data_IF_459088752769
#
_entry.id   IF_459088752769
#
_cell.length_a   1.000
_cell.length_b   1.000
_cell.length_c   1.000
_cell.angle_alpha   90.00
_cell.angle_beta   90.00
_cell.angle_gamma   90.00
#
_symmetry.space_group_name_H-M   'P 1'
#
loop_
_entity.id
_entity.type
_entity.pdbx_description
1 polymer ?
#
# COMPACT_ATOMS: atom_id res chain seq x y z
N UNK A 1 10.56 23.12 16.62
CA UNK A 1 11.53 22.53 16.16
C UNK A 1 11.89 21.98 17.62
N UNK A 2 11.87 23.56 18.41
CA UNK A 2 13.24 23.39 19.72
C UNK A 2 12.61 22.64 20.56
N UNK A 3 11.11 22.13 20.92
CA UNK A 3 11.40 21.09 21.91
C UNK A 3 12.02 19.72 21.08
N UNK A 4 11.67 19.54 19.91
CA UNK A 4 12.18 17.99 19.23
C UNK A 4 14.12 17.91 19.56
N UNK A 5 14.71 19.66 19.47
CA UNK A 5 16.24 19.45 19.84
C UNK A 5 16.62 19.42 20.92
N UNK A 6 15.95 20.03 22.30
CA UNK A 6 15.82 19.96 23.33
C UNK A 6 15.97 18.54 24.08
N UNK A 7 14.38 17.59 23.64
CA UNK A 7 14.62 16.55 24.36
C UNK A 7 15.63 15.39 23.56
N UNK A 8 16.21 15.56 22.66
CA UNK A 8 17.50 14.78 21.69
C UNK A 8 18.32 14.97 22.36
N UNK A 9 18.61 16.22 23.26
CA UNK A 9 20.37 17.20 23.58
C UNK A 9 19.53 15.71 24.88
N UNK A 10 18.66 16.50 25.66
CA UNK A 10 18.22 15.74 27.32
C UNK A 10 18.77 14.14 26.94
N UNK A 11 18.07 13.56 25.50
CA UNK A 11 17.89 12.22 26.13
C UNK A 11 19.64 11.56 25.30
N UNK A 12 20.56 12.20 25.16
CA UNK A 12 22.46 12.49 24.70
C UNK A 12 21.90 11.77 23.35
N UNK A 13 20.62 12.26 22.13
CA UNK A 13 20.88 12.16 20.90
C UNK A 13 21.44 13.54 19.86
N UNK A 14 21.94 13.14 18.68
CA UNK A 14 22.66 14.05 17.82
C UNK A 14 21.52 13.95 16.43
N UNK A 15 21.47 15.40 16.19
CA UNK A 15 20.45 14.90 14.90
C UNK A 15 21.20 15.51 13.80
N UNK A 16 20.93 14.65 12.78
CA UNK A 16 22.02 14.48 11.31
C UNK A 16 20.97 15.78 10.48
N UNK A 17 21.49 17.04 10.92
CA UNK A 17 20.98 18.31 10.28
C UNK A 17 20.98 17.26 8.61
N UNK A 18 22.04 17.34 7.70
CA UNK A 18 22.76 16.65 6.69
C UNK A 18 21.69 15.45 5.86
N UNK A 19 21.26 14.79 6.76
CA UNK A 19 20.28 13.52 6.17
C UNK A 19 19.10 14.20 6.54
N UNK A 20 18.33 15.35 7.28
CA UNK A 20 17.51 15.70 7.30
C UNK A 20 16.72 17.06 6.85
N UNK A 21 15.37 16.07 5.80
CA UNK A 21 14.90 16.65 4.68
C UNK A 21 13.18 17.18 5.06
N UNK A 22 13.01 18.28 4.57
CA UNK A 22 11.49 18.42 4.82
C UNK A 22 10.59 17.88 3.47
N UNK A 23 9.87 17.79 3.49
CA UNK A 23 8.13 17.88 2.70
C UNK A 23 7.23 17.91 2.39
N UNK A 24 6.96 19.17 2.12
CA UNK A 24 5.81 19.83 2.33
C UNK A 24 4.46 19.14 1.79
N UNK A 25 3.16 18.66 2.00
CA UNK A 25 2.49 18.15 1.27
C UNK A 25 1.16 19.23 1.66
N UNK A 26 1.07 19.91 0.53
CA UNK A 26 0.11 20.74 0.54
C UNK A 26 -0.81 20.83 -0.82
N UNK A 27 -2.17 20.17 -0.81
CA UNK A 27 -2.96 20.74 -1.92
C UNK A 27 -3.68 21.34 -1.88
N UNK A 28 -4.18 22.81 -1.49
CA UNK A 28 -4.54 23.96 -1.45
C UNK A 28 -3.83 24.48 -3.21
N UNK A 29 -5.08 25.08 -4.15
CA UNK A 29 -4.49 25.67 -5.48
C UNK A 29 -3.57 26.93 -5.22
N UNK A 30 -3.67 27.60 -3.85
CA UNK A 30 -3.03 29.07 -3.42
C UNK A 30 -2.35 28.97 -2.47
N UNK A 31 -1.31 28.01 -2.06
CA UNK A 31 -0.82 27.67 -0.98
C UNK A 31 0.40 29.01 -1.02
N UNK A 32 0.35 29.67 0.38
CA UNK A 32 1.50 30.28 0.46
C UNK A 32 2.44 29.23 0.66
N UNK A 33 4.17 29.74 0.44
CA UNK A 33 4.91 29.11 0.37
C UNK A 33 5.41 28.78 2.14
N UNK A 34 5.71 27.53 2.06
CA UNK A 34 6.30 27.45 3.86
C UNK A 34 7.27 28.06 4.37
N UNK A 35 6.96 28.41 5.51
CA UNK A 35 8.01 29.22 6.37
C UNK A 35 9.08 28.07 6.54
N UNK A 36 10.58 28.29 6.31
CA UNK A 36 11.51 27.80 6.22
C UNK A 36 11.83 26.99 7.65
N UNK A 37 12.28 25.72 7.75
CA UNK A 37 12.51 25.07 9.08
C UNK A 37 14.10 25.24 8.99
N UNK A 38 14.22 25.48 10.06
CA UNK A 38 15.99 25.21 10.56
C UNK A 38 15.99 24.04 12.12
N UNK A 39 16.95 23.68 11.68
CA UNK A 39 16.98 22.53 12.63
C UNK A 39 18.68 22.59 13.35
N UNK A 40 19.03 22.83 14.42
CA UNK A 40 20.32 23.12 15.30
C UNK A 40 20.81 24.35 14.14
N UNK A 41 20.20 25.22 14.11
CA UNK A 41 20.66 26.47 13.30
C UNK A 41 20.87 26.74 11.71
N UNK A 42 20.74 25.46 11.29
CA UNK A 42 21.14 24.56 9.83
C UNK A 42 19.74 24.90 9.11
N UNK A 43 19.56 25.68 7.96
CA UNK A 43 18.93 25.05 7.48
C UNK A 43 17.83 23.84 6.78
N UNK A 44 16.70 23.60 7.02
CA UNK A 44 16.15 21.93 6.46
C UNK A 44 15.82 21.94 4.86
N UNK A 45 16.59 21.15 4.20
CA UNK A 45 16.36 21.42 2.65
C UNK A 45 15.04 20.64 2.07
N UNK A 46 14.53 21.50 1.60
CA UNK A 46 13.05 20.87 0.92
C UNK A 46 12.96 20.28 -0.31
N UNK A 47 12.39 18.76 -0.20
CA UNK A 47 12.56 18.27 -1.28
C UNK A 47 11.41 17.76 -1.59
N UNK A 48 11.33 17.33 -3.02
CA UNK A 48 9.86 17.00 -3.73
C UNK A 48 9.34 15.42 -3.55
N UNK A 49 10.51 14.85 -3.28
CA UNK A 49 10.28 13.11 -2.69
C UNK A 49 11.42 13.13 -1.87
N UNK A 50 11.05 11.76 -1.17
CA UNK A 50 11.88 10.64 -0.09
C UNK A 50 11.53 9.47 -0.06
N UNK A 51 12.75 8.78 0.26
CA UNK A 51 13.39 7.86 0.49
C UNK A 51 12.64 7.35 1.85
N UNK A 52 11.84 6.97 2.32
CA UNK A 52 11.44 6.37 3.81
C UNK A 52 11.43 5.14 3.83
N UNK A 53 12.33 3.97 4.65
CA UNK A 53 12.24 2.51 4.62
C UNK A 53 12.11 2.08 3.41
N UNK A 54 12.68 2.10 2.61
CA UNK A 54 12.76 1.55 1.16
C UNK A 54 11.23 2.49 0.25
N UNK A 55 10.32 2.46 0.63
CA UNK A 55 8.98 3.99 0.17
C UNK A 55 9.84 4.72 -0.19
N UNK A 56 9.56 5.28 -1.61
CA UNK A 56 9.64 6.83 -1.80
C UNK A 56 8.16 7.64 -1.83
N UNK A 57 7.94 8.06 -1.00
CA UNK A 57 6.98 9.30 -0.77
C UNK A 57 7.13 10.58 -1.04
N UNK A 58 6.15 11.03 -2.14
CA UNK A 58 6.54 12.11 -3.07
C UNK A 58 5.52 13.50 -2.57
N UNK A 59 5.84 14.81 -2.79
CA UNK A 59 5.27 15.96 -1.96
C UNK A 59 3.64 15.71 -2.85
N UNK A 60 3.39 15.18 -3.76
CA UNK A 60 1.96 15.21 -4.34
C UNK A 60 1.18 13.88 -4.15
N UNK A 61 2.02 13.06 -3.12
CA UNK A 61 1.49 11.98 -2.65
C UNK A 61 1.05 10.53 -3.95
N UNK A 62 1.25 11.26 -5.46
CA UNK A 62 1.64 10.45 -6.66
C UNK A 62 2.57 9.00 -5.99
N UNK A 63 2.27 7.38 -6.57
CA UNK A 63 3.55 7.02 -5.83
C UNK A 63 4.05 6.63 -7.51
N UNK A 64 3.81 7.56 -8.67
CA UNK A 64 4.90 6.73 -9.51
C UNK A 64 6.31 6.53 -9.52
N UNK A 65 6.94 7.53 -9.42
CA UNK A 65 8.44 6.82 -8.54
C UNK A 65 8.63 6.17 -7.73
N UNK A 66 7.94 5.44 -7.05
CA UNK A 66 8.09 4.51 -6.05
C UNK A 66 7.68 3.38 -7.09
N UNK A 67 6.67 3.41 -7.76
CA UNK A 67 6.21 1.87 -9.01
C UNK A 67 7.57 1.43 -9.60
N UNK A 68 7.83 2.83 -10.40
CA UNK A 68 8.76 2.95 -11.29
C UNK A 68 9.77 2.11 -10.72
N UNK A 69 10.70 2.33 -9.40
CA UNK A 69 11.29 2.07 -8.68
C UNK A 69 11.52 0.37 -8.48
N UNK A 70 9.94 0.16 -7.60
CA UNK A 70 9.37 -1.87 -7.46
C UNK A 70 9.52 -2.19 -8.88
N UNK A 71 9.45 -1.98 -9.79
CA UNK A 71 8.80 -2.68 -11.27
C UNK A 71 10.38 -2.77 -11.58
N UNK A 72 11.64 -1.46 -11.56
CA UNK A 72 12.78 -2.22 -11.62
C UNK A 72 13.29 -3.09 -11.36
N UNK A 73 13.33 -2.79 -9.78
CA UNK A 73 13.45 -4.04 -9.09
C UNK A 73 13.15 -5.28 -9.04
N UNK A 74 11.88 -5.18 -9.33
CA UNK A 74 11.64 -6.52 -9.75
C UNK A 74 11.85 -7.36 -10.90
N UNK A 75 11.98 -6.25 -12.16
CA UNK A 75 12.57 -7.11 -13.26
C UNK A 75 14.07 -7.51 -13.30
N UNK A 76 14.82 -6.99 -12.36
CA UNK A 76 16.11 -7.28 -11.91
C UNK A 76 15.89 -8.52 -11.73
N UNK A 77 15.11 -8.79 -10.49
CA UNK A 77 14.78 -10.51 -10.22
C UNK A 77 14.71 -11.45 -11.28
N UNK A 78 13.69 -10.89 -12.28
CA UNK A 78 12.88 -11.53 -13.22
C UNK A 78 14.11 -12.07 -13.89
N UNK A 79 15.13 -11.94 -13.81
CA UNK A 79 16.28 -12.20 -14.83
C UNK A 79 16.56 -13.64 -14.18
N UNK A 80 16.86 -13.71 -12.97
CA UNK A 80 16.74 -14.62 -12.23
C UNK A 80 16.05 -15.90 -12.16
N UNK A 81 14.78 -15.34 -12.66
CA UNK A 81 13.89 -17.00 -12.86
C UNK A 81 13.66 -17.11 -13.43
N UNK A 82 13.84 -16.33 -14.68
CA UNK A 82 14.08 -16.70 -16.00
C UNK A 82 15.74 -17.58 -16.10
N UNK A 83 16.39 -17.80 -15.48
CA UNK A 83 17.57 -18.47 -15.29
C UNK A 83 17.02 -19.81 -14.54
N UNK A 84 16.45 -19.60 -13.45
CA UNK A 84 15.85 -21.27 -12.80
C UNK A 84 15.15 -21.74 -13.34
N UNK A 85 14.43 -21.18 -14.52
CA UNK A 85 13.60 -21.88 -15.57
C UNK A 85 14.59 -22.71 -16.99
N UNK A 86 15.40 -22.01 -17.06
CA UNK A 86 16.58 -22.41 -18.23
C UNK A 86 17.18 -23.67 -17.21
N UNK A 87 17.60 -23.97 -15.87
CA UNK A 87 17.89 -24.84 -14.93
C UNK A 87 16.81 -25.84 -15.54
N UNK A 88 15.87 -26.17 -15.90
CA UNK A 88 14.71 -26.74 -15.77
C UNK A 88 14.26 -27.11 -14.41
N UNK A 89 14.14 -26.56 -12.97
CA UNK A 89 14.14 -26.15 -11.84
C UNK A 89 12.75 -27.03 -11.44
N UNK A 90 12.25 -27.65 -11.11
CA UNK A 90 10.72 -27.82 -10.20
C UNK A 90 10.23 -26.01 -10.28
N UNK A 91 8.65 -26.24 -10.77
CA UNK A 91 8.09 -25.35 -10.63
C UNK A 91 7.69 -24.84 -9.17
N UNK A 92 7.94 -25.78 -7.91
CA UNK A 92 7.24 -25.57 -6.68
C UNK A 92 8.64 -24.83 -6.20
N UNK A 93 10.31 -24.86 -6.62
CA UNK A 93 11.20 -23.78 -6.02
C UNK A 93 11.12 -22.83 -6.86
N UNK A 94 10.53 -22.55 -8.25
CA UNK A 94 10.42 -21.11 -9.39
C UNK A 94 9.04 -20.46 -8.13
N UNK A 95 7.56 -21.02 -7.96
CA UNK A 95 6.96 -19.97 -6.90
C UNK A 95 7.15 -19.85 -5.74
N UNK A 96 8.50 -20.75 -4.58
CA UNK A 96 9.03 -19.99 -3.83
C UNK A 96 9.95 -18.86 -4.20
N UNK A 97 10.99 -18.93 -5.21
CA UNK A 97 11.84 -18.07 -5.64
C UNK A 97 10.89 -16.76 -5.37
N UNK A 98 9.56 -16.80 -6.38
CA UNK A 98 8.69 -15.66 -6.43
C UNK A 98 8.01 -14.96 -5.62
N UNK A 99 7.72 -16.02 -4.71
CA UNK A 99 6.99 -15.09 -3.43
C UNK A 99 8.21 -14.70 -2.50
N UNK A 100 9.19 -15.49 -2.47
CA UNK A 100 10.12 -14.74 -1.71
C UNK A 100 10.71 -13.52 -1.84
N UNK A 101 11.43 -13.75 -3.63
CA UNK A 101 11.71 -12.33 -3.60
C UNK A 101 10.74 -11.16 -4.93
N UNK A 102 10.12 -11.59 -5.50
CA UNK A 102 9.61 -10.64 -6.68
C UNK A 102 8.01 -10.26 -5.51
N UNK A 103 7.46 -11.37 -5.11
CA UNK A 103 6.44 -10.64 -4.39
C UNK A 103 6.68 -9.39 -3.42
N UNK A 104 7.39 -10.24 -2.47
CA UNK A 104 8.05 -9.10 -1.14
C UNK A 104 8.31 -7.60 -1.98
N UNK A 105 9.07 -7.95 -3.01
CA UNK A 105 9.49 -6.54 -3.74
C UNK A 105 8.42 -5.89 -3.92
N UNK A 106 7.34 -6.30 -4.83
CA UNK A 106 5.76 -6.01 -5.17
C UNK A 106 4.86 -5.73 -4.19
N UNK A 107 5.17 -5.95 -3.17
CA UNK A 107 4.07 -5.69 -2.15
C UNK A 107 4.81 -5.22 -0.62
N UNK A 108 5.94 -5.15 -0.71
CA UNK A 108 6.31 -4.18 0.01
C UNK A 108 5.53 -2.82 0.60
N UNK A 109 5.16 -2.29 1.51
CA UNK A 109 4.48 -1.21 1.60
C UNK A 109 3.46 -0.97 0.89
N UNK A 110 2.58 -2.08 0.06
CA UNK A 110 1.75 -1.84 -0.36
C UNK A 110 0.55 -1.47 -0.18
N UNK A 111 0.23 -1.77 1.21
CA UNK A 111 -1.16 -1.14 2.33
C UNK A 111 -1.22 0.32 2.14
N UNK A 112 -0.05 1.07 1.60
CA UNK A 112 0.34 2.40 1.86
C UNK A 112 -0.20 3.42 0.30
N UNK A 113 0.59 2.36 -0.45
CA UNK A 113 0.50 2.83 -1.85
C UNK A 113 -0.39 2.21 -2.82
N UNK A 114 -1.46 1.53 -2.78
CA UNK A 114 -2.24 0.76 -3.59
C UNK A 114 -3.40 1.49 -3.92
N UNK A 115 -3.50 3.04 -4.52
CA UNK A 115 -4.09 3.90 -4.64
C UNK A 115 -4.37 3.66 -6.08
N UNK A 116 -3.75 3.52 -7.49
CA UNK A 116 -4.18 4.88 -8.50
C UNK A 116 -4.72 3.07 -9.65
N UNK A 117 -5.57 2.91 -10.76
CA UNK A 117 -5.99 2.04 -11.73
C UNK A 117 -4.45 1.80 -12.65
N UNK A 118 -4.28 2.94 -12.97
CA UNK A 118 -2.61 2.75 -14.11
C UNK A 118 -1.25 2.03 -13.32
N UNK A 119 -1.11 2.33 -12.30
CA UNK A 119 0.15 1.82 -11.30
C UNK A 119 -0.72 0.18 -11.63
N UNK A 120 -1.67 -0.23 -10.93
CA UNK A 120 -1.90 -1.40 -10.67
C UNK A 120 -1.66 -2.05 -12.17
N UNK A 121 -2.04 -1.86 -13.44
CA UNK A 121 -1.84 -2.27 -14.73
C UNK A 121 -0.26 -3.12 -15.02
N UNK A 122 0.76 -1.84 -14.48
CA UNK A 122 1.97 -2.51 -14.63
C UNK A 122 2.74 -2.80 -14.06
N UNK A 123 2.23 -2.91 -12.69
CA UNK A 123 2.68 -4.08 -11.52
C UNK A 123 2.02 -5.59 -11.97
N UNK A 124 0.69 -5.58 -12.40
CA UNK A 124 0.15 -6.82 -12.80
C UNK A 124 0.62 -7.41 -13.96
N UNK A 125 1.73 -6.89 -14.99
CA UNK A 125 1.98 -6.97 -15.67
C UNK A 125 3.46 -7.64 -15.16
N UNK A 126 4.36 -7.47 -14.50
CA UNK A 126 5.38 -7.91 -13.65
C UNK A 126 4.53 -9.43 -13.39
N UNK A 127 3.70 -9.40 -12.67
CA UNK A 127 3.12 -11.36 -12.13
C UNK A 127 2.74 -11.78 -13.28
N UNK A 128 2.25 -11.39 -14.37
CA UNK A 128 1.94 -11.97 -15.31
C UNK A 128 2.83 -12.24 -15.91
N UNK A 129 4.38 -11.48 -16.35
CA UNK A 129 5.26 -12.46 -16.97
C UNK A 129 6.14 -13.84 -16.02
N UNK A 130 5.72 -13.20 -14.26
CA UNK A 130 6.50 -14.39 -13.92
C UNK A 130 5.16 -15.77 -13.64
N UNK A 131 4.06 -15.54 -14.24
CA UNK A 131 3.26 -16.51 -14.43
C UNK A 131 3.27 -17.17 -15.67
N UNK A 132 4.27 -16.68 -16.73
CA UNK A 132 4.14 -17.19 -17.91
C UNK A 132 5.67 -17.95 -17.60
N UNK A 133 6.60 -17.58 -16.98
CA UNK A 133 7.77 -17.92 -16.95
C UNK A 133 7.94 -19.67 -15.96
N UNK A 134 7.07 -19.44 -15.59
CA UNK A 134 6.60 -20.57 -14.44
C UNK A 134 5.44 -21.69 -15.36
N UNK A 135 4.82 -20.82 -15.77
CA UNK A 135 3.86 -21.82 -16.34
C UNK A 135 2.56 -22.08 -15.09
N UNK A 136 2.11 -21.47 -14.09
CA UNK A 136 1.08 -21.31 -13.30
C UNK A 136 0.62 -19.99 -13.12
N UNK A 137 -0.71 -20.24 -12.59
CA UNK A 137 -1.20 -18.79 -11.81
C UNK A 137 -0.77 -18.08 -10.91
N UNK A 138 -0.53 -17.50 -10.54
CA UNK A 138 0.29 -16.59 -9.47
C UNK A 138 -1.00 -15.80 -8.94
N UNK A 139 -1.10 -15.69 -7.50
CA UNK A 139 -1.78 -14.53 -6.85
C UNK A 139 -2.03 -12.75 -7.71
N UNK A 140 -3.19 -12.62 -8.06
CA UNK A 140 -2.93 -11.66 -8.76
C UNK A 140 -2.80 -9.87 -7.52
N UNK A 141 -2.20 -8.68 -8.00
CA UNK A 141 -1.60 -7.92 -7.60
C UNK A 141 -3.13 -7.58 -6.41
N UNK A 142 -4.00 -7.44 -6.49
CA UNK A 142 -5.11 -7.03 -5.55
C UNK A 142 -5.64 -7.85 -4.76
N UNK A 143 -5.69 -9.23 -5.02
CA UNK A 143 -5.39 -10.63 -4.21
C UNK A 143 -4.45 -10.17 -2.56
N UNK A 144 -2.86 -10.10 -3.52
CA UNK A 144 -2.15 -9.55 -2.41
C UNK A 144 -2.35 -8.50 -2.08
N UNK A 145 -2.78 -7.44 -2.50
CA UNK A 145 -3.12 -6.17 -1.45
C UNK A 145 -4.13 -6.36 -0.32
N UNK A 146 -5.67 -7.57 -0.77
CA UNK A 146 -6.67 -7.87 0.36
C UNK A 146 -5.43 -8.48 1.24
N UNK A 147 -4.80 -9.90 0.83
CA UNK A 147 -4.16 -10.68 1.96
C UNK A 147 -3.37 -9.61 2.95
N UNK A 148 -2.56 -8.69 2.49
CA UNK A 148 -1.74 -7.67 3.31
C UNK A 148 -2.34 -7.12 4.18
N UNK A 149 -3.67 -6.26 3.85
CA UNK A 149 -4.24 -5.46 4.23
C UNK A 149 -4.90 -6.15 5.30
N UNK A 150 -5.51 -6.98 5.31
CA UNK A 150 -6.82 -7.74 6.04
C UNK A 150 -5.39 -8.46 7.08
N UNK A 151 -4.08 -9.05 6.87
CA UNK A 151 -2.88 -9.55 7.38
C UNK A 151 -2.86 -8.45 8.82
N UNK A 152 -2.62 -6.91 8.14
CA UNK A 152 -2.42 -5.70 8.81
C UNK A 152 -3.24 -5.45 9.81
N UNK A 153 -4.65 -5.52 9.19
CA UNK A 153 -5.55 -4.84 10.10
C UNK A 153 -6.19 -5.92 11.66
N UNK A 154 -5.73 -7.75 10.98
CA UNK A 154 -6.37 -8.07 12.24
C UNK A 154 -4.38 -8.03 13.32
N UNK A 155 -3.71 -7.97 12.81
CA UNK A 155 -2.63 -7.38 13.92
C UNK A 155 -2.59 -6.00 14.41
N UNK A 156 -3.11 -5.11 13.94
CA UNK A 156 -3.80 -3.69 14.48
C UNK A 156 -4.89 -4.47 16.09
N UNK A 157 -5.80 -5.03 15.16
CA UNK A 157 -6.74 -5.96 16.26
C UNK A 157 -6.76 -6.76 17.11
N UNK A 158 -5.63 -7.20 16.92
CA UNK A 158 -5.20 -8.20 17.75
C UNK A 158 -3.79 -7.44 19.19
N UNK A 159 -2.78 -6.03 19.11
CA UNK A 159 -2.86 -5.80 19.76
C UNK A 159 -3.37 -4.36 20.41
N UNK A 160 -3.83 -4.60 21.49
CA UNK A 160 -4.70 -3.15 22.41
C UNK A 160 -3.18 -2.09 22.59
N UNK A 161 -2.27 -2.16 22.67
CA UNK A 161 -0.99 -1.39 23.09
C UNK A 161 -1.22 -0.21 21.06
N UNK A 162 -1.72 -0.67 19.80
CA UNK A 162 -1.12 0.20 18.99
C UNK A 162 -1.63 1.03 18.66
N UNK A 163 -1.27 2.11 18.17
CA UNK A 163 -2.34 3.71 18.06
C UNK A 163 -3.79 3.17 17.00
N UNK A 164 -3.98 2.55 16.17
CA UNK A 164 -4.90 2.42 15.08
C UNK A 164 -5.50 1.20 15.99
N UNK A 165 -5.59 0.71 17.24
CA UNK A 165 -6.56 -0.45 17.54
C UNK A 165 -7.94 0.35 17.87
N UNK A 166 -8.11 1.20 18.48
CA UNK A 166 -9.18 2.08 18.95
C UNK A 166 -10.33 2.44 17.39
N UNK A 167 -9.07 2.51 16.03
CA UNK A 167 -10.11 2.53 14.89
C UNK A 167 -11.21 1.31 14.58
N UNK A 168 -10.81 0.44 14.95
CA UNK A 168 -11.11 -0.79 14.58
C UNK A 168 -12.22 -1.60 15.90
N UNK A 169 -12.76 -0.86 16.39
CA UNK A 169 -13.51 -1.19 17.37
C UNK A 169 -14.75 -0.97 17.05
N UNK A 170 -15.94 -2.18 16.51
CA UNK A 170 -16.97 -2.49 16.01
C UNK A 170 -17.90 -1.45 17.20
N UNK A 171 -18.86 -0.54 16.30
CA UNK A 171 -19.70 0.44 17.43
C UNK A 171 -20.46 -0.34 17.72
N UNK A 172 -21.16 0.18 19.15
CA UNK A 172 -21.93 -0.76 20.24
C UNK A 172 -23.35 -1.67 19.67
N UNK A 173 -23.86 -0.68 18.85
CA UNK A 173 -24.68 -1.56 17.74
C UNK A 173 -24.38 -3.17 17.62
N UNK A 174 -23.36 -3.33 17.01
CA UNK A 174 -22.80 -4.23 15.86
C UNK A 174 -21.88 -5.52 17.22
N UNK A 175 -22.11 -4.60 18.49
CA UNK A 175 -21.26 -5.43 19.92
C UNK A 175 -22.38 -6.61 20.12
N UNK A 176 -23.91 -6.32 20.13
CA UNK A 176 -25.25 -6.64 20.63
C UNK A 176 -24.77 -7.65 19.62
N UNK A 177 -25.03 -7.32 18.20
CA UNK A 177 -25.63 -8.19 17.20
C UNK A 177 -24.57 -9.94 17.64
N UNK A 178 -22.93 -9.43 17.63
CA UNK A 178 -22.02 -10.47 17.65
C UNK A 178 -22.14 -11.21 18.82
N UNK A 179 -22.92 -11.06 20.13
CA UNK A 179 -23.33 -11.42 21.33
C UNK A 179 -24.35 -12.42 20.67
N UNK A 180 -24.84 -12.07 19.94
CA UNK A 180 -26.11 -12.74 19.57
C UNK A 180 -26.01 -14.11 19.26
N UNK A 181 -25.02 -13.87 17.83
CA UNK A 181 -24.59 -15.22 16.76
C UNK A 181 -23.95 -16.20 17.42
N UNK A 182 -23.58 -16.26 18.57
CA UNK A 182 -22.28 -16.99 19.12
C UNK A 182 -23.02 -18.84 19.68
N UNK A 183 -25.02 -18.33 19.22
CA UNK A 183 -25.39 -19.80 19.90
C UNK A 183 -25.56 -20.68 18.87
N UNK A 184 -25.12 -20.47 17.44
CA UNK A 184 -25.84 -21.32 16.36
C UNK A 184 -24.73 -21.88 15.37
N UNK A 185 -24.19 -22.96 15.52
CA UNK A 185 -22.94 -23.80 13.83
C UNK A 185 -21.74 -23.39 13.53
N UNK A 186 -21.33 -24.37 13.75
CA UNK A 186 -19.62 -24.43 12.59
C UNK A 186 -19.39 -23.49 11.59
N UNK A 187 -18.04 -23.48 11.52
CA UNK A 187 -17.50 -22.55 10.92
C UNK A 187 -17.77 -22.36 9.85
N UNK A 188 -17.80 -21.01 8.97
CA UNK A 188 -17.39 -20.99 7.60
C UNK A 188 -16.73 -18.95 7.63
N UNK A 189 -15.47 -19.03 7.04
CA UNK A 189 -15.42 -17.62 6.23
C UNK A 189 -16.22 -16.65 6.38
N UNK A 190 -16.33 -15.54 7.63
CA UNK A 190 -16.88 -14.59 7.49
C UNK A 190 -16.86 -13.36 8.41
N UNK A 191 -15.21 -13.07 8.69
CA UNK A 191 -15.52 -11.75 9.47
C UNK A 191 -14.78 -10.86 8.79
N UNK A 192 -15.17 -10.66 7.61
CA UNK A 192 -14.82 -9.26 7.11
C UNK A 192 -15.92 -8.07 7.46
N UNK A 193 -15.44 -6.92 7.98
CA UNK A 193 -16.67 -5.50 7.90
C UNK A 193 -17.21 -5.34 6.46
N UNK A 194 -19.01 -5.79 6.61
CA UNK A 194 -19.46 -5.60 5.39
C UNK A 194 -18.94 -4.23 5.04
N UNK A 195 -18.16 -3.44 4.20
CA UNK A 195 -18.24 -2.63 3.74
C UNK A 195 -16.67 -2.59 2.34
N UNK A 196 -16.92 -3.30 1.56
CA UNK A 196 -16.94 -3.09 0.31
C UNK A 196 -17.36 -4.06 -0.40
N UNK A 197 -18.87 -3.60 -0.63
CA UNK A 197 -19.67 -4.60 -2.14
C UNK A 197 -19.09 -3.34 -2.57
N UNK A 198 -18.61 -3.82 -4.26
CA UNK A 198 -18.60 -3.42 -5.21
C UNK A 198 -19.43 -2.53 -5.46
N UNK A 199 -19.60 -1.07 -6.05
CA UNK A 199 -20.84 -0.70 -6.68
C UNK A 199 -21.59 -1.98 -7.60
N UNK A 200 -22.71 -2.48 -7.41
CA UNK A 200 -23.02 -2.54 -9.06
C UNK A 200 -23.17 -1.16 -10.10
N UNK A 201 -22.69 -1.51 -11.21
CA UNK A 201 -23.05 -0.71 -12.48
C UNK A 201 -24.67 -0.70 -11.87
N UNK A 202 -25.37 1.07 -12.11
CA UNK A 202 -26.39 0.78 -12.05
C UNK A 202 -26.89 0.49 -14.07
N UNK A 203 -27.20 -0.19 -14.27
CA UNK A 203 -27.52 -0.47 -15.73
C UNK A 203 -27.99 1.05 -16.77
N UNK A 204 -27.80 1.25 -17.77
CA UNK A 204 -28.10 2.66 -17.97
C UNK A 204 -29.68 2.99 -18.58
N UNK A 205 -30.24 3.96 -18.46
CA UNK A 205 -31.24 4.54 -18.60
C UNK A 205 -31.18 4.02 -20.23
N UNK A 206 -32.67 3.34 -20.41
CA UNK A 206 -32.86 3.36 -22.28
C UNK A 206 -33.17 4.55 -22.79
N UNK A 207 -32.28 4.92 -23.90
CA UNK A 207 -32.43 5.86 -24.77
C UNK A 207 -33.72 6.21 -25.12
N UNK A 208 -34.29 6.64 -24.91
CA UNK A 208 -35.79 7.73 -25.52
C UNK A 208 -35.41 8.57 -26.98
N UNK A 209 -35.53 7.71 -28.16
CA UNK A 209 -35.72 8.65 -29.02
C UNK A 209 -36.45 9.50 -29.35
N UNK A 210 -36.71 10.98 -28.97
CA UNK A 210 -37.65 11.48 -29.01
C UNK A 210 -36.96 12.02 -30.72
N UNK A 211 -38.08 11.99 -31.59
CA UNK A 211 -38.19 12.26 -32.93
C UNK A 211 -38.86 13.95 -33.28
N UNK A 212 -37.91 14.91 -33.56
CA UNK A 212 -38.27 16.44 -33.53
C UNK A 212 -39.11 16.03 -34.90
N UNK A 213 -40.58 16.41 -34.91
CA UNK A 213 -41.29 17.31 -35.69
C UNK A 213 -41.25 18.72 -35.50
N UNK A 214 -40.66 19.82 -36.63
CA UNK A 214 -41.11 20.43 -37.21
C UNK A 214 -39.83 20.93 -37.77
#
# INVERSE_FOLDING_TARGET
>A
MDHLVTWCEENHLELNALKTVEIVVDFRKNAAPPAPITLCDSPVTAVESFRFLGTIIAQDLKWEQNICSLIKKAQQRMFFLRQLKKFNLPKTMMVNFYTSIIDSILTSSITIWYATAKDKGRLQCVIRSAEKVIGCNLPSLHNLHASRTLRRAGKIVADPSHPGHKLFKPPPLWQEAALHQDQNLSPPEQLLPLRYRPLKQCPAPPLTLTTATT
#
